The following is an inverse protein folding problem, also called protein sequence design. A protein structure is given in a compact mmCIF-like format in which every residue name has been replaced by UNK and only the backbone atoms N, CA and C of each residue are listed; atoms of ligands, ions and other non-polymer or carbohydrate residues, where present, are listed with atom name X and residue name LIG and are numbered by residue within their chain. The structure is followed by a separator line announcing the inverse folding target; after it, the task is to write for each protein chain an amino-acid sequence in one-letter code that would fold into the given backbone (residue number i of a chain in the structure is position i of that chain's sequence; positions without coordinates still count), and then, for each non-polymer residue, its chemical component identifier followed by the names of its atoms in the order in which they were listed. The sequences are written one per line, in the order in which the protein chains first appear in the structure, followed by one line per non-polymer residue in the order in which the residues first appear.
data_IF_167903274036
#
_entry.id   IF_167903274036
#
_cell.length_a   1.000
_cell.length_b   1.000
_cell.length_c   1.000
_cell.angle_alpha   90.00
_cell.angle_beta   90.00
_cell.angle_gamma   90.00
#
_symmetry.space_group_name_H-M   'P 1'
#
loop_
_entity.id
_entity.type
_entity.pdbx_description
1 polymer ?
#
# COMPACT_ATOMS: atom_id res chain seq x y z
N UNK A 1 10.81 15.74 0.97
CA UNK A 1 11.47 15.20 1.10
C UNK A 1 10.90 14.13 2.41
N UNK A 2 11.44 12.42 2.30
CA UNK A 2 11.00 11.79 3.69
C UNK A 2 11.93 11.57 4.43
N UNK A 3 11.78 11.66 5.62
CA UNK A 3 13.23 11.72 6.74
C UNK A 3 14.15 10.97 6.19
N UNK A 4 15.18 10.85 6.77
CA UNK A 4 16.15 9.57 6.87
C UNK A 4 15.31 9.17 8.14
N UNK A 5 15.25 7.38 8.24
CA UNK A 5 14.87 6.96 9.07
C UNK A 5 13.37 6.58 8.60
N UNK A 6 12.36 7.55 7.65
CA UNK A 6 11.40 6.87 7.82
C UNK A 6 10.98 5.35 6.97
N UNK A 7 12.26 5.24 6.16
CA UNK A 7 12.02 3.81 5.07
C UNK A 7 12.51 2.49 6.81
N UNK A 8 13.37 2.71 7.24
CA UNK A 8 13.62 2.19 8.52
C UNK A 8 12.45 1.41 9.60
N UNK A 9 11.58 2.50 9.67
CA UNK A 9 10.53 2.48 10.96
C UNK A 9 9.36 1.43 9.76
N UNK A 10 9.20 2.18 8.54
CA UNK A 10 8.00 0.91 8.25
C UNK A 10 8.54 -0.31 7.91
N UNK A 11 9.67 -0.68 7.43
CA UNK A 11 10.30 -1.88 7.22
C UNK A 11 9.84 -3.03 8.48
N UNK A 12 10.58 -1.95 10.16
CA UNK A 12 10.58 -2.35 11.21
C UNK A 12 9.62 -2.81 11.63
N UNK A 13 8.54 -2.13 11.28
CA UNK A 13 6.94 -2.26 11.33
C UNK A 13 6.26 -3.30 10.91
N UNK A 14 7.14 -3.48 9.58
CA UNK A 14 6.21 -5.19 8.42
C UNK A 14 7.06 -6.03 8.97
N UNK A 15 8.21 -6.02 9.64
CA UNK A 15 9.30 -7.15 9.77
C UNK A 15 7.56 -8.11 11.45
N UNK A 16 7.77 -6.86 12.14
CA UNK A 16 6.67 -6.84 13.36
C UNK A 16 5.78 -7.57 13.27
N UNK A 17 4.99 -7.28 12.47
CA UNK A 17 3.62 -7.91 11.75
C UNK A 17 3.92 -8.91 11.11
N UNK A 18 4.90 -9.14 9.92
CA UNK A 18 5.20 -10.66 9.87
C UNK A 18 5.65 -11.69 11.35
N UNK A 19 6.16 -11.41 12.12
CA UNK A 19 6.60 -12.08 13.19
C UNK A 19 5.51 -12.54 13.96
N UNK A 20 4.48 -11.43 14.22
CA UNK A 20 3.22 -11.40 15.09
C UNK A 20 1.91 -12.57 14.31
N UNK A 21 2.25 -12.41 13.21
CA UNK A 21 1.30 -13.22 12.22
C UNK A 21 1.16 -14.26 11.28
N UNK A 22 2.67 -14.73 11.77
CA UNK A 22 3.51 -15.73 10.62
C UNK A 22 3.04 -16.27 9.61
N UNK A 23 2.56 -15.30 8.19
CA UNK A 23 2.05 -15.18 6.90
C UNK A 23 3.41 -16.26 6.44
N UNK A 24 3.07 -16.89 4.43
CA UNK A 24 3.34 -18.00 4.20
C UNK A 24 4.50 -16.53 2.98
N UNK A 25 4.07 -15.72 2.86
CA UNK A 25 5.07 -14.66 1.93
C UNK A 25 4.16 -13.34 2.34
N UNK A 26 4.97 -12.38 2.15
CA UNK A 26 4.49 -10.96 1.50
C UNK A 26 4.36 -10.98 0.43
N UNK A 27 3.19 -10.02 -0.20
CA UNK A 27 2.71 -9.43 -1.10
C UNK A 27 3.04 -8.01 -0.93
N UNK A 28 3.63 -7.24 -1.88
CA UNK A 28 3.55 -5.36 -2.12
C UNK A 28 2.72 -5.12 -3.06
N UNK A 29 1.96 -4.18 -2.97
CA UNK A 29 0.88 -3.99 -4.40
C UNK A 29 1.71 -2.84 -4.62
N UNK A 30 2.52 -2.89 -4.82
CA UNK A 30 3.61 -1.86 -6.14
C UNK A 30 4.13 -0.49 -5.27
N UNK A 31 4.59 0.28 -6.26
CA UNK A 31 5.55 1.24 -5.49
C UNK A 31 6.45 1.27 -4.19
N UNK A 32 7.32 0.13 -3.84
CA UNK A 32 8.13 -0.48 -3.13
C UNK A 32 9.01 1.29 -2.71
N UNK A 33 9.36 1.76 -4.07
CA UNK A 33 10.47 2.30 -4.07
C UNK A 33 10.19 3.87 -5.03
N UNK A 34 10.19 4.89 -3.61
CA UNK A 34 9.27 6.17 -4.54
C UNK A 34 10.65 7.12 -4.43
N UNK A 35 11.71 6.45 -5.35
CA UNK A 35 12.51 7.12 -5.94
C UNK A 35 13.05 7.76 -7.65
N UNK A 36 12.59 8.74 -8.10
CA UNK A 36 12.86 9.43 -9.70
C UNK A 36 14.72 9.33 -9.53
N UNK A 37 15.57 9.43 -8.70
CA UNK A 37 16.90 9.75 -9.10
C UNK A 37 17.78 8.25 -8.60
N UNK A 38 17.13 7.15 -8.38
CA UNK A 38 17.43 5.54 -7.87
C UNK A 38 17.66 5.85 -6.22
N UNK A 39 18.19 4.71 -6.21
CA UNK A 39 18.39 4.03 -4.95
C UNK A 39 19.87 4.75 -4.12
N UNK A 40 19.61 4.75 -2.98
CA UNK A 40 21.02 5.26 -2.19
C UNK A 40 21.62 3.99 -1.40
N UNK A 41 22.65 4.19 -1.16
CA UNK A 41 23.59 3.12 -0.97
C UNK A 41 22.91 2.95 0.58
N UNK A 42 22.12 3.36 1.25
CA UNK A 42 22.02 3.12 2.56
C UNK A 42 20.40 2.25 2.69
N UNK A 43 19.88 3.06 1.32
CA UNK A 43 18.40 2.42 1.74
C UNK A 43 18.74 0.87 0.86
N UNK A 44 19.31 0.87 -0.26
CA UNK A 44 20.13 -0.73 -0.59
C UNK A 44 20.63 -1.59 0.51
N UNK A 45 21.37 -1.17 1.50
CA UNK A 45 21.98 -1.97 2.32
C UNK A 45 20.41 -2.38 3.30
N UNK A 46 19.65 -1.72 3.89
CA UNK A 46 18.55 -1.40 4.84
C UNK A 46 17.72 -2.65 3.89
N UNK A 47 17.25 -1.94 2.95
CA UNK A 47 16.51 -3.44 2.27
C UNK A 47 17.09 -4.53 2.09
N UNK A 48 18.28 -4.83 2.03
CA UNK A 48 18.89 -6.25 2.02
C UNK A 48 18.82 -6.86 3.30
N UNK A 49 19.45 -6.06 4.27
CA UNK A 49 19.29 -6.48 5.21
C UNK A 49 18.16 -7.22 6.39
N UNK A 50 16.86 -6.12 5.54
CA UNK A 50 15.39 -6.44 5.83
C UNK A 50 14.86 -7.83 5.42
N UNK A 51 15.43 -8.16 3.82
CA UNK A 51 15.19 -9.32 3.93
C UNK A 51 15.72 -10.24 4.12
N UNK A 52 16.84 -10.14 4.30
CA UNK A 52 17.43 -11.41 5.14
C UNK A 52 17.32 -11.87 6.65
N UNK A 53 16.52 -10.96 7.39
CA UNK A 53 15.59 -11.14 8.85
C UNK A 53 14.59 -11.52 8.08
N UNK A 54 13.84 -11.22 7.13
CA UNK A 54 12.43 -11.81 7.31
C UNK A 54 12.05 -12.91 6.99
N UNK A 55 13.06 -13.49 6.46
CA UNK A 55 13.33 -15.68 6.38
C UNK A 55 11.87 -15.78 5.56
N UNK A 56 11.01 -15.07 4.74
CA UNK A 56 9.74 -15.19 3.88
C UNK A 56 9.75 -15.06 2.64
N UNK A 57 9.17 -15.51 1.84
CA UNK A 57 9.38 -14.93 0.43
C UNK A 57 8.07 -13.51 0.24
N UNK A 58 8.99 -12.40 -0.80
CA UNK A 58 8.33 -11.47 -1.14
C UNK A 58 8.59 -11.06 -2.43
N UNK A 59 6.98 -11.02 -2.46
CA UNK A 59 6.71 -10.54 -4.34
C UNK A 59 6.42 -9.32 -4.38
N UNK A 60 6.50 -8.42 -5.21
CA UNK A 60 5.88 -7.05 -5.60
C UNK A 60 5.35 -6.77 -6.92
N UNK A 61 4.29 -6.54 -7.09
CA UNK A 61 3.42 -5.99 -8.52
C UNK A 61 4.04 -5.05 -8.47
N UNK A 62 4.48 -4.73 -9.84
CA UNK A 62 4.88 -3.74 -10.39
C UNK A 62 4.61 -2.30 -10.23
N UNK A 63 4.60 -1.66 -9.74
CA UNK A 63 4.22 0.02 -9.42
C UNK A 63 4.90 1.12 -10.81
N UNK A 64 4.21 2.24 -11.11
CA UNK A 64 4.53 2.84 -11.90
C UNK A 64 5.93 3.62 -11.12
N UNK A 65 6.38 3.49 -10.23
CA UNK A 65 7.63 4.28 -9.62
C UNK A 65 8.06 2.72 -9.53
N UNK A 66 8.57 1.76 -9.76
CA UNK A 66 9.07 0.53 -9.60
C UNK A 66 9.91 0.43 -11.05
N UNK A 67 11.24 0.23 -10.71
CA UNK A 67 11.96 0.09 -11.92
C UNK A 67 12.81 -1.49 -11.66
N UNK A 68 11.83 -2.21 -12.61
CA UNK A 68 12.91 -3.70 -12.84
C UNK A 68 14.13 -4.04 -12.74
N UNK A 69 14.81 -2.91 -13.75
CA UNK A 69 16.31 -2.42 -13.28
C UNK A 69 16.92 -2.42 -11.93
N UNK A 70 16.71 -1.86 -11.31
CA UNK A 70 16.71 -2.33 -9.65
C UNK A 70 16.83 -3.25 -9.22
N UNK A 71 15.89 -4.18 -9.50
CA UNK A 71 16.06 -5.45 -9.03
C UNK A 71 16.69 -6.43 -9.32
N UNK A 72 16.79 -6.45 -10.56
CA UNK A 72 18.14 -7.02 -11.28
C UNK A 72 19.38 -6.37 -10.68
N UNK A 73 19.95 -5.29 -10.99
CA UNK A 73 20.73 -4.90 -9.94
C UNK A 73 21.22 -4.56 -9.30
N UNK A 74 20.75 -4.82 -8.14
CA UNK A 74 21.07 -4.94 -6.69
C UNK A 74 20.68 -6.55 -6.22
N UNK A 75 20.23 -7.36 -6.92
CA UNK A 75 20.04 -8.79 -6.82
C UNK A 75 19.32 -9.07 -5.47
N UNK A 76 18.17 -8.16 -5.35
CA UNK A 76 17.02 -7.93 -4.26
C UNK A 76 16.64 -9.45 -4.47
N UNK A 77 16.34 -10.58 -3.58
CA UNK A 77 15.80 -11.96 -4.23
C UNK A 77 14.16 -11.64 -3.50
N UNK A 78 13.35 -10.76 -4.14
CA UNK A 78 11.86 -11.09 -4.95
C UNK A 78 11.46 -11.18 -6.03
N UNK A 79 10.00 -11.63 -5.82
CA UNK A 79 9.85 -12.68 -7.07
C UNK A 79 8.85 -10.80 -7.57
N UNK A 80 9.37 -10.29 -8.93
CA UNK A 80 8.68 -9.25 -9.57
C UNK A 80 7.53 -9.53 -10.54
N UNK A 81 6.32 -9.27 -10.33
CA UNK A 81 5.53 -9.91 -11.57
C UNK A 81 4.57 -8.59 -11.55
N UNK A 82 3.97 -8.02 -12.83
CA UNK A 82 3.00 -7.20 -13.26
C UNK A 82 1.78 -7.50 -12.25
N UNK A 83 0.93 -8.79 -12.48
CA UNK A 83 0.27 -9.31 -11.47
C UNK A 83 0.01 -10.47 -10.68
N UNK A 84 -0.55 -10.50 -9.77
CA UNK A 84 -0.35 -11.88 -8.81
C UNK A 84 -1.68 -12.65 -8.67
N UNK A 85 -1.97 -13.84 -9.19
CA UNK A 85 -2.99 -14.51 -8.49
C UNK A 85 -2.94 -15.34 -7.91
N UNK A 86 -3.96 -15.23 -6.33
CA UNK A 86 -3.59 -16.11 -5.09
C UNK A 86 -5.41 -16.45 -4.89
N UNK A 87 -5.44 -17.97 -4.65
CA UNK A 87 -6.70 -18.43 -4.20
C UNK A 87 -8.10 -17.60 -4.74
N UNK A 88 -7.88 -16.96 -5.97
CA UNK A 88 -9.08 -16.82 -6.62
C UNK A 88 -8.85 -15.08 -6.30
N UNK A 89 -8.17 -14.63 -6.08
CA UNK A 89 -7.79 -13.15 -5.62
C UNK A 89 -7.08 -12.59 -6.62
N UNK A 90 -6.96 -11.46 -7.19
CA UNK A 90 -5.53 -10.67 -7.82
C UNK A 90 -5.10 -9.54 -7.20
N UNK A 91 -3.91 -9.67 -7.50
CA UNK A 91 -3.03 -8.44 -6.62
C UNK A 91 -2.49 -7.74 -7.93
N UNK A 92 -2.89 -6.46 -8.49
CA UNK A 92 -2.26 -5.30 -8.95
C UNK A 92 -1.54 -4.07 -8.33
N UNK A 93 -0.31 -3.38 -9.02
CA UNK A 93 -0.56 -1.75 -8.27
C UNK A 93 -1.76 -1.48 -8.42
N UNK A 94 -1.67 -0.73 -9.90
CA UNK A 94 -3.22 0.15 -10.23
C UNK A 94 -4.56 -0.72 -10.24
N UNK A 95 -5.63 -0.41 -9.51
CA UNK A 95 -6.81 -0.76 -9.14
C UNK A 95 -7.39 -0.69 -11.11
N UNK A 96 -7.20 -0.34 -11.25
CA UNK A 96 -7.90 -0.22 -13.21
C UNK A 96 -6.86 -1.12 -13.61
N UNK A 97 -6.36 -1.60 -13.80
CA UNK A 97 -5.77 -2.99 -13.88
C UNK A 97 -6.38 -4.24 -13.26
N UNK A 98 -7.32 -3.85 -12.23
CA UNK A 98 -7.91 -5.60 -11.95
C UNK A 98 -9.39 -5.88 -12.68
N UNK A 99 -9.65 -6.77 -13.25
CA UNK A 99 -10.81 -7.31 -13.84
C UNK A 99 -12.16 -7.06 -13.02
N UNK A 100 -13.04 -6.47 -13.88
CA UNK A 100 -14.34 -5.81 -13.00
C UNK A 100 -14.83 -7.06 -12.46
N UNK A 101 -15.14 -8.48 -13.12
CA UNK A 101 -15.47 -9.89 -13.33
C UNK A 101 -14.79 -10.18 -11.86
N UNK A 102 -13.70 -10.14 -11.12
CA UNK A 102 -12.88 -11.14 -10.50
C UNK A 102 -12.76 -9.83 -9.24
N UNK A 103 -12.39 -10.84 -8.14
CA UNK A 103 -12.13 -9.85 -6.77
C UNK A 103 -10.40 -9.53 -6.50
N UNK A 104 -10.12 -8.42 -5.73
CA UNK A 104 -9.00 -8.19 -6.90
C UNK A 104 -8.80 -6.98 -4.99
N UNK A 105 -6.86 -6.67 -5.07
CA UNK A 105 -6.74 -6.06 -3.88
C UNK A 105 -5.98 -5.28 -5.08
N UNK A 106 -5.77 -3.63 -4.64
CA UNK A 106 -4.67 -2.95 -5.41
C UNK A 106 -3.91 -1.92 -4.42
N UNK A 107 -2.91 -0.77 -4.76
CA UNK A 107 -2.47 0.04 -3.73
C UNK A 107 -2.84 1.39 -4.83
N UNK A 108 -1.78 1.99 -5.12
CA UNK A 108 -1.78 3.00 -5.98
C UNK A 108 -2.28 4.51 -5.46
N UNK A 109 -3.67 4.43 -5.59
CA UNK A 109 -4.46 5.87 -5.39
C UNK A 109 -4.55 6.18 -3.76
N UNK A 110 -3.63 5.33 -2.47
CA UNK A 110 -3.46 5.88 -1.36
C UNK A 110 -4.86 7.10 -0.42
N UNK A 111 -5.92 5.75 -1.03
CA UNK A 111 -7.44 6.26 -0.03
C UNK A 111 -7.64 6.88 1.20
N UNK A 112 -7.91 8.18 0.62
CA UNK A 112 -8.12 9.23 2.14
C UNK A 112 -9.53 9.41 1.98
N UNK A 113 -10.41 10.33 2.84
CA UNK A 113 -11.12 11.44 3.00
C UNK A 113 -11.29 12.38 3.67
N UNK A 114 -11.28 13.01 2.99
CA UNK A 114 -11.73 15.34 4.38
C UNK A 114 -12.81 14.79 4.72
N UNK A 115 -13.33 15.00 5.89
CA UNK A 115 -13.90 15.14 6.94
C UNK A 115 -13.84 16.85 7.53
N UNK A 116 -15.09 17.59 6.71
CA UNK A 116 -14.82 19.00 7.42
C UNK A 116 -15.73 19.40 8.79
N UNK A 117 -14.62 19.52 9.64
CA UNK A 117 -15.25 20.23 10.86
C UNK A 117 -15.82 21.26 11.25
N UNK A 118 -15.18 22.13 10.80
CA UNK A 118 -15.44 23.51 10.35
C UNK A 118 -15.69 24.16 9.24
N UNK A 119 -15.94 25.21 8.76
CA UNK A 119 -15.34 26.52 7.38
C UNK A 119 -14.37 26.91 7.08
N UNK A 120 -13.29 26.57 8.37
CA UNK A 120 -11.75 26.28 8.49
C UNK A 120 -10.62 25.25 8.67
N UNK A 121 -11.41 24.49 9.34
CA UNK A 121 -10.63 23.43 9.36
C UNK A 121 -11.29 22.08 8.91
N UNK A 122 -10.44 20.80 8.00
CA UNK A 122 -10.72 19.64 7.56
C UNK A 122 -9.83 18.72 7.63
N UNK A 123 -9.96 17.46 8.55
CA UNK A 123 -9.53 16.74 8.91
C UNK A 123 -9.03 15.63 8.14
N UNK A 124 -8.01 15.12 7.32
CA UNK A 124 -7.76 13.50 6.71
C UNK A 124 -7.71 12.65 7.38
N UNK A 125 -8.34 11.37 6.68
CA UNK A 125 -8.27 10.26 7.34
C UNK A 125 -7.79 9.42 6.28
N UNK A 126 -7.14 8.50 6.72
CA UNK A 126 -6.39 7.81 5.44
C UNK A 126 -7.26 6.38 5.76
N UNK A 127 -7.27 5.31 5.07
CA UNK A 127 -8.13 4.47 5.24
C UNK A 127 -8.06 2.89 3.82
N UNK A 128 -9.09 1.93 3.97
CA UNK A 128 -9.03 1.17 3.23
C UNK A 128 -10.19 1.56 2.26
N UNK A 129 -10.56 1.34 0.95
CA UNK A 129 -11.43 1.40 0.30
C UNK A 129 -11.87 -0.23 -0.45
N UNK A 130 -13.43 0.09 -0.11
CA UNK A 130 -13.88 -1.03 -1.37
C UNK A 130 -14.66 -0.54 -2.17
N UNK A 131 -14.17 -1.00 -3.39
CA UNK A 131 -14.76 -0.47 -4.46
C UNK A 131 -15.68 -1.65 -5.64
N UNK A 132 -17.28 -1.01 -5.59
CA UNK A 132 -17.98 -2.08 -6.43
C UNK A 132 -18.12 -3.55 -5.54
N UNK A 133 -17.83 -3.10 -4.06
CA UNK A 133 -17.84 -4.71 -3.50
C UNK A 133 -17.01 -5.82 -3.83
N UNK A 134 -16.02 -5.23 -4.32
CA UNK A 134 -15.29 -6.31 -4.71
C UNK A 134 -13.63 -5.98 -4.75
N UNK A 135 -13.14 -4.80 -5.03
CA UNK A 135 -12.08 -4.71 -5.33
C UNK A 135 -11.57 -3.54 -3.68
N UNK A 136 -10.67 -4.13 -3.16
CA UNK A 136 -9.83 -3.16 -2.22
C UNK A 136 -8.38 -2.59 -2.41
N UNK A 137 -8.66 -1.79 -2.36
CA UNK A 137 -7.75 -0.55 -2.34
C UNK A 137 -7.24 -0.12 -0.88
N UNK A 138 -5.97 -0.89 -0.99
CA UNK A 138 -4.83 -0.27 0.03
C UNK A 138 -4.43 1.16 0.66
N UNK A 139 -4.68 1.98 1.43
CA UNK A 139 -4.00 2.61 1.81
C UNK A 139 -2.30 2.63 1.73
N UNK A 140 -1.76 3.59 1.33
CA UNK A 140 -0.13 3.74 1.84
C UNK A 140 0.13 3.64 3.36
N UNK A 141 1.17 2.45 2.72
CA UNK A 141 1.91 1.84 3.93
C UNK A 141 2.51 2.59 4.81
N UNK A 142 3.65 3.48 4.36
CA UNK A 142 4.21 4.10 5.06
C UNK A 142 3.68 5.44 5.04
N UNK A 143 3.64 6.04 6.91
CA UNK A 143 3.10 7.36 7.15
C UNK A 143 3.46 8.41 6.76
N UNK A 144 4.76 8.87 5.94
CA UNK A 144 5.04 9.81 5.15
C UNK A 144 4.49 9.76 3.58
N UNK A 145 3.73 9.12 3.43
CA UNK A 145 3.16 8.95 1.94
C UNK A 145 1.52 10.10 2.28
N UNK A 146 1.30 10.79 1.78
CA UNK A 146 0.19 11.36 1.20
C UNK A 146 -1.07 10.82 0.64
N UNK A 147 -1.97 11.26 1.21
CA UNK A 147 -3.62 10.60 0.76
C UNK A 147 -4.05 11.27 -0.11
N UNK A 148 -4.63 10.73 -1.14
CA UNK A 148 -5.36 11.45 -2.49
C UNK A 148 -7.05 11.36 -1.70
N UNK A 149 -7.84 12.54 -1.89
CA UNK A 149 -9.05 12.21 -1.28
C UNK A 149 -9.41 12.17 -2.67
N UNK A 150 -10.29 10.60 -2.71
CA UNK A 150 -10.94 10.09 -3.60
C UNK A 150 -12.16 10.66 -4.00
N UNK A 151 -12.83 10.77 -5.22
CA UNK A 151 -14.60 10.72 -5.29
C UNK A 151 -15.13 9.55 -5.41
N UNK A 152 -15.55 9.34 -4.13
CA UNK A 152 -16.56 7.78 -4.32
C UNK A 152 -17.89 8.13 -4.81
N UNK A 153 -17.74 6.59 -5.35
CA UNK A 153 -19.11 6.72 -5.85
C UNK A 153 -20.58 5.73 -4.93
N UNK A 154 -21.72 5.72 -4.84
CA UNK A 154 -22.29 5.18 -4.16
C UNK A 154 -22.30 4.07 -3.56
N UNK A 155 -21.71 3.17 -4.77
CA UNK A 155 -21.43 1.70 -4.16
C UNK A 155 -20.31 1.47 -3.31
N UNK A 156 -18.94 2.44 -2.99
CA UNK A 156 -18.02 2.25 -2.48
C UNK A 156 -18.03 2.43 -1.40
N UNK A 157 -17.53 1.50 -0.37
CA UNK A 157 -17.36 1.50 0.95
C UNK A 157 -15.92 2.24 1.78
N UNK A 158 -15.52 3.15 2.39
CA UNK A 158 -14.60 3.31 3.06
C UNK A 158 -14.43 3.05 4.74
N UNK A 159 -13.18 2.54 5.06
CA UNK A 159 -13.12 1.78 6.30
C UNK A 159 -11.62 2.28 6.83
N UNK A 160 -11.41 3.13 7.94
CA UNK A 160 -10.57 3.34 8.26
C UNK A 160 -10.36 2.69 10.00
N UNK A 161 -9.48 3.13 10.56
CA UNK A 161 -9.00 2.45 12.06
C UNK A 161 -9.39 3.47 13.17
N UNK A 162 -10.33 3.40 14.05
CA UNK A 162 -10.95 4.38 15.23
C UNK A 162 -10.72 3.58 16.51
N UNK A 163 -9.74 4.07 17.27
CA UNK A 163 -9.40 3.61 18.86
C UNK A 163 -8.95 1.70 18.62
N UNK A 164 -8.35 1.58 17.61
CA UNK A 164 -7.88 0.01 17.19
C UNK A 164 -9.11 -0.82 16.75
N UNK A 165 -10.16 -0.36 16.15
CA UNK A 165 -10.93 -0.73 15.16
C UNK A 165 -11.36 -0.60 13.93
N UNK A 166 -11.00 -1.22 13.10
CA UNK A 166 -11.42 -1.49 11.65
C UNK A 166 -13.04 -0.78 11.54
N UNK A 167 -13.59 0.49 11.17
CA UNK A 167 -14.94 1.36 11.14
C UNK A 167 -15.27 1.68 10.07
N UNK A 168 -16.27 1.40 9.34
CA UNK A 168 -16.88 1.95 8.23
C UNK A 168 -17.03 3.20 8.11
N UNK A 169 -16.80 4.23 7.51
CA UNK A 169 -17.21 5.88 7.89
C UNK A 169 -18.41 5.62 6.88
N UNK A 170 -19.65 6.25 6.87
CA UNK A 170 -21.13 6.40 6.52
C UNK A 170 -20.29 6.99 5.41
N UNK A 171 -21.15 6.81 4.15
CA UNK A 171 -20.92 7.87 3.09
C UNK A 171 -21.55 9.16 3.05
N UNK A 172 -22.39 9.78 3.57
CA UNK A 172 -22.69 11.20 3.80
C UNK A 172 -21.24 11.93 4.62
N UNK A 173 -20.49 10.97 5.03
CA UNK A 173 -19.14 11.86 5.54
C UNK A 173 -18.30 11.96 4.17
N UNK A 174 -18.12 11.12 2.92
CA UNK A 174 -17.14 10.70 2.46
C UNK A 174 -17.47 11.44 1.16
N UNK A 175 -18.61 11.86 1.22
CA UNK A 175 -19.10 12.83 -0.04
C UNK A 175 -18.80 14.69 -0.27
N UNK A 176 -17.27 14.98 -0.31
CA UNK A 176 -16.58 15.97 -0.45
C UNK A 176 -16.42 16.69 -1.82
#
# INVERSE_FOLDING_TARGET
AVPEGSNASDLSRLKTIADLKKPKQIVIAGDLFHSADGLSSSTIELFQKWLQMLELPVILTEGNHDRRSWFSRYRFPIDVTPQLKLDGLIVTHDPDDLPVSEYGIAGHLHPGIRIKESARQSLRITGFMVRDSKHLILPAFSQFTGTSPLKMSKKDQFFTEINGVISEIPSELTQT
#
